data_IF_652616004330
#
_entry.id   IF_652616004330
#
_cell.length_a   1.000
_cell.length_b   1.000
_cell.length_c   1.000
_cell.angle_alpha   90.00
_cell.angle_beta   90.00
_cell.angle_gamma   90.00
#
_symmetry.space_group_name_H-M   'P 1'
#
loop_
_entity.id
_entity.type
_entity.pdbx_description
1 polymer ?
#
# COMPACT_ATOMS: atom_id res chain seq x y z
N UNK A 1 13.86 -9.27 -6.31
CA UNK A 1 13.01 -9.00 -6.24
C UNK A 1 12.89 -7.61 -7.72
N UNK A 2 12.09 -8.16 -8.88
CA UNK A 2 12.71 -7.03 -9.90
C UNK A 2 12.09 -6.07 -9.66
N UNK A 3 12.64 -4.68 -10.39
CA UNK A 3 12.23 -3.36 -9.83
C UNK A 3 11.06 -3.41 -10.47
N UNK A 4 10.46 -2.64 -10.13
CA UNK A 4 8.83 -2.51 -10.54
C UNK A 4 8.67 -0.71 -10.21
N UNK A 5 7.77 0.24 -11.27
CA UNK A 5 7.39 1.30 -11.41
C UNK A 5 6.15 1.22 -10.55
N UNK A 6 6.48 1.04 -9.03
CA UNK A 6 5.05 0.86 -8.26
C UNK A 6 4.52 2.11 -7.78
N UNK A 7 5.80 3.62 -7.66
CA UNK A 7 4.81 4.51 -6.89
C UNK A 7 4.08 5.57 -7.38
N UNK A 8 4.12 5.23 -8.85
CA UNK A 8 3.24 6.01 -9.97
C UNK A 8 2.13 4.92 -10.56
N UNK A 9 2.54 4.14 -10.34
CA UNK A 9 0.97 3.62 -10.94
C UNK A 9 -0.33 3.81 -10.02
N UNK A 10 -1.30 4.07 -10.69
CA UNK A 10 -2.31 4.74 -9.66
C UNK A 10 -2.94 2.64 -9.50
N UNK A 11 -3.26 2.61 -8.39
CA UNK A 11 -3.91 1.90 -7.48
C UNK A 11 -5.20 2.16 -8.14
N UNK A 12 -6.03 3.38 -7.71
CA UNK A 12 -7.44 3.03 -7.70
C UNK A 12 -8.14 2.98 -9.34
N UNK A 13 -7.02 3.51 -10.53
CA UNK A 13 -7.33 3.21 -11.83
C UNK A 13 -6.70 2.34 -12.10
N UNK A 14 -6.80 0.99 -11.48
CA UNK A 14 -5.91 -0.22 -11.77
C UNK A 14 -4.64 -0.34 -12.80
N UNK A 15 -3.98 0.95 -12.70
CA UNK A 15 -2.84 1.04 -13.93
C UNK A 15 -1.79 -0.40 -14.08
N UNK A 16 -1.57 -1.26 -14.91
CA UNK A 16 -0.64 -2.27 -14.91
C UNK A 16 0.65 -1.64 -14.17
N UNK A 17 1.38 -2.67 -13.23
CA UNK A 17 2.59 -2.31 -13.16
C UNK A 17 3.78 -3.07 -13.58
N UNK A 18 4.35 -2.46 -14.61
CA UNK A 18 5.43 -3.34 -15.53
C UNK A 18 6.51 -3.70 -14.44
N UNK A 19 7.09 -4.49 -14.90
CA UNK A 19 8.70 -4.50 -14.51
C UNK A 19 9.16 -3.21 -15.21
N UNK A 20 10.42 -2.50 -14.42
CA UNK A 20 11.16 -1.73 -14.58
C UNK A 20 12.23 -2.18 -15.60
N UNK A 21 12.51 -1.66 -16.74
CA UNK A 21 13.01 -1.64 -17.82
C UNK A 21 13.57 -0.18 -18.21
N UNK A 22 15.23 -0.20 -18.57
CA UNK A 22 15.67 1.29 -18.26
C UNK A 22 15.45 2.09 -19.56
N UNK A 23 15.48 1.87 -20.61
CA UNK A 23 14.58 2.16 -21.69
C UNK A 23 13.33 2.68 -22.19
N UNK A 24 12.56 1.91 -20.56
CA UNK A 24 11.35 2.01 -21.77
C UNK A 24 10.58 3.02 -20.77
N UNK A 25 9.94 4.25 -20.97
CA UNK A 25 8.90 5.33 -21.03
C UNK A 25 7.30 4.52 -19.88
N UNK A 26 7.09 4.70 -19.20
CA UNK A 26 6.55 4.53 -18.23
C UNK A 26 5.05 5.24 -18.43
N UNK A 27 3.84 5.19 -18.74
CA UNK A 27 2.99 6.33 -18.80
C UNK A 27 1.53 5.73 -17.78
N UNK A 28 1.48 6.70 -16.50
CA UNK A 28 0.53 6.33 -15.84
C UNK A 28 -0.99 7.65 -15.87
N UNK A 29 -1.92 6.66 -15.02
CA UNK A 29 -3.31 7.70 -15.03
C UNK A 29 -3.37 8.37 -14.16
N UNK A 30 -2.76 8.47 -13.18
CA UNK A 30 -2.23 9.05 -11.69
C UNK A 30 -1.14 9.74 -11.43
N UNK A 31 -0.81 10.66 -10.62
CA UNK A 31 0.31 11.63 -10.38
C UNK A 31 0.26 11.43 -8.69
N UNK A 32 1.37 11.89 -8.71
CA UNK A 32 2.13 12.21 -6.82
C UNK A 32 2.13 13.88 -7.45
N UNK A 33 1.35 14.21 -6.22
CA UNK A 33 1.51 15.58 -6.41
C UNK A 33 2.74 16.18 -5.65
N UNK A 34 2.66 15.26 -3.72
CA UNK A 34 3.65 15.45 -2.75
C UNK A 34 4.14 14.68 -2.16
N UNK A 35 4.74 14.35 -1.17
CA UNK A 35 5.20 13.19 -0.17
C UNK A 35 3.93 12.55 0.22
N UNK A 36 3.02 13.13 0.69
CA UNK A 36 2.28 12.65 1.38
C UNK A 36 0.73 12.44 0.63
N UNK A 37 0.66 13.05 -0.84
CA UNK A 37 -0.57 12.97 -1.41
C UNK A 37 -0.20 12.44 -2.94
N UNK A 38 -1.21 11.41 -3.31
CA UNK A 38 -1.13 10.99 -4.82
C UNK A 38 -2.98 11.25 -4.96
N UNK A 39 -3.00 11.51 -6.83
CA UNK A 39 -4.09 11.63 -7.49
C UNK A 39 -4.73 10.83 -8.25
N UNK A 40 -6.10 10.50 -8.74
CA UNK A 40 -6.06 9.28 -9.60
C UNK A 40 -6.41 9.91 -10.38
N UNK A 41 -6.70 9.56 -11.86
CA UNK A 41 -7.17 10.11 -13.08
C UNK A 41 -8.80 10.78 -13.07
N UNK A 42 -9.47 10.48 -11.88
CA UNK A 42 -10.63 10.73 -11.57
C UNK A 42 -10.62 11.79 -10.93
N UNK A 43 -9.44 12.84 -10.06
CA UNK A 43 -8.99 13.65 -9.60
C UNK A 43 -9.40 12.72 -7.87
N UNK A 44 -9.67 11.75 -7.60
CA UNK A 44 -10.06 11.59 -6.52
C UNK A 44 -8.66 11.54 -5.85
N UNK A 45 -7.80 12.03 -4.15
CA UNK A 45 -7.08 12.24 -4.14
C UNK A 45 -6.58 10.90 -2.41
N UNK A 46 -5.74 10.04 -2.31
CA UNK A 46 -5.00 9.51 -1.12
C UNK A 46 -3.73 9.67 -1.01
N UNK A 47 -3.60 8.95 0.51
CA UNK A 47 -2.03 8.81 0.76
C UNK A 47 -1.24 8.24 -0.60
N UNK A 48 -0.01 8.92 -0.38
CA UNK A 48 0.78 8.31 -1.47
C UNK A 48 1.47 6.61 -0.87
N UNK A 49 1.32 6.77 0.60
CA UNK A 49 1.99 5.49 1.00
C UNK A 49 0.87 4.16 0.60
N UNK A 50 -0.76 4.84 0.81
CA UNK A 50 -2.12 4.06 0.63
C UNK A 50 -1.19 3.38 -0.42
N UNK A 51 -1.33 4.23 -1.59
CA UNK A 51 -1.18 3.72 -3.28
C UNK A 51 0.22 3.14 -3.41
N UNK A 52 1.07 2.98 -2.24
CA UNK A 52 2.23 2.67 -2.38
C UNK A 52 2.05 1.14 -1.79
N UNK A 53 2.04 1.03 -0.73
CA UNK A 53 1.46 -0.40 -0.04
C UNK A 53 0.27 -1.31 -1.07
N UNK A 54 -0.66 -1.18 -1.13
CA UNK A 54 -1.74 -1.68 -2.44
C UNK A 54 -0.94 -1.79 -3.63
N UNK A 55 0.02 -1.09 -4.50
CA UNK A 55 0.37 -2.17 -5.36
C UNK A 55 2.07 -2.60 -5.25
N UNK A 56 2.53 -2.82 -3.37
CA UNK A 56 3.37 -3.21 -3.27
C UNK A 56 2.45 -4.80 -2.98
N UNK A 57 1.24 -5.31 -2.57
CA UNK A 57 0.62 -6.06 -2.67
C UNK A 57 0.13 -6.57 -3.84
N UNK A 58 -0.35 -6.30 -5.02
CA UNK A 58 -0.70 -6.45 -6.73
C UNK A 58 1.08 -7.16 -6.89
N UNK A 59 2.06 -6.91 -6.58
CA UNK A 59 3.47 -7.63 -6.89
C UNK A 59 3.72 -8.61 -6.18
N UNK A 60 3.31 -8.82 -5.01
CA UNK A 60 3.62 -10.07 -4.18
C UNK A 60 2.47 -10.39 -4.28
N UNK A 61 1.46 -10.82 -4.50
CA UNK A 61 0.17 -11.64 -4.84
C UNK A 61 -0.70 -11.50 -5.76
N UNK A 62 -0.20 -11.94 -6.94
CA UNK A 62 -1.20 -11.71 -8.10
C UNK A 62 -2.64 -12.30 -7.72
N UNK A 63 -2.51 -13.86 -7.08
CA UNK A 63 -3.79 -14.23 -7.19
C UNK A 63 -5.09 -13.97 -5.79
N UNK A 64 -4.35 -12.65 -5.19
CA UNK A 64 -4.85 -12.20 -3.85
C UNK A 64 -5.59 -10.76 -4.37
N UNK A 65 -5.51 -10.39 -5.65
CA UNK A 65 -5.87 -9.23 -6.28
C UNK A 65 -7.25 -8.65 -6.64
N UNK A 66 -8.19 -10.16 -6.94
CA UNK A 66 -9.54 -10.53 -7.30
C UNK A 66 -10.28 -10.21 -6.49
N UNK A 67 -9.88 -10.64 -5.20
CA UNK A 67 -10.93 -11.15 -3.93
C UNK A 67 -10.63 -9.92 -3.53
N UNK A 68 -9.34 -9.14 -3.38
CA UNK A 68 -8.93 -7.38 -2.54
C UNK A 68 -10.16 -6.40 -3.50
N UNK A 69 -10.14 -6.72 -5.11
CA UNK A 69 -11.12 -5.79 -5.58
C UNK A 69 -12.48 -5.89 -5.49
N UNK A 70 -12.78 -7.03 -5.22
CA UNK A 70 -14.00 -7.69 -5.15
C UNK A 70 -14.30 -7.00 -3.49
N UNK A 71 -13.84 -6.82 -2.77
CA UNK A 71 -14.04 -6.97 -1.17
C UNK A 71 -13.99 -5.35 -1.29
N UNK A 72 -12.72 -4.66 -2.14
CA UNK A 72 -12.77 -3.13 -2.22
C UNK A 72 -14.55 -2.64 -2.67
N UNK A 73 -14.95 -3.30 -3.69
CA UNK A 73 -16.16 -2.84 -4.51
C UNK A 73 -17.61 -2.94 -3.49
N UNK A 74 -17.38 -4.35 -2.70
CA UNK A 74 -18.21 -4.26 -2.02
C UNK A 74 -18.11 -3.54 -0.99
N UNK A 75 -17.34 -3.67 -0.24
CA UNK A 75 -17.03 -2.58 1.27
C UNK A 75 -17.44 -1.22 1.18
N UNK A 76 -17.15 -0.59 -0.43
CA UNK A 76 -17.10 0.42 -0.53
C UNK A 76 -15.82 1.28 0.02
N UNK A 77 -14.45 0.28 0.03
CA UNK A 77 -13.20 0.85 0.50
C UNK A 77 -13.25 0.51 1.49
N UNK A 78 -13.79 0.49 2.78
CA UNK A 78 -13.76 0.13 3.99
C UNK A 78 -13.40 -1.57 4.18
N UNK A 79 -12.18 -1.47 4.22
CA UNK A 79 -11.74 -2.87 4.73
C UNK A 79 -10.99 -3.16 5.96
N UNK A 80 -11.97 -2.92 6.97
CA UNK A 80 -12.22 -3.43 8.30
C UNK A 80 -12.53 -4.59 8.76
N UNK A 81 -11.20 -5.59 8.74
CA UNK A 81 -11.86 -7.07 9.55
C UNK A 81 -11.80 -6.89 10.59
N UNK A 82 -12.83 -6.53 11.57
CA UNK A 82 -12.81 -6.86 13.20
C UNK A 82 -11.85 -6.25 14.36
N UNK A 83 -11.52 -5.15 14.56
CA UNK A 83 -10.30 -4.50 14.87
C UNK A 83 -10.41 -4.52 15.96
N UNK A 84 -9.34 -5.59 16.38
CA UNK A 84 -9.04 -6.15 18.01
C UNK A 84 -8.10 -5.24 18.31
N UNK A 85 -8.25 -5.13 19.59
CA UNK A 85 -7.68 -3.95 20.18
C UNK A 85 -6.67 -5.44 21.29
N UNK A 86 -5.23 -5.21 20.71
CA UNK A 86 -4.59 -5.76 21.25
C UNK A 86 -4.02 -5.22 22.80
N UNK A 87 -4.15 -5.70 23.84
CA UNK A 87 -3.34 -4.91 24.78
C UNK A 87 -1.98 -5.60 25.23
N UNK A 88 -1.12 -5.45 24.68
CA UNK A 88 -0.07 -6.21 25.40
C UNK A 88 0.53 -6.32 26.60
N UNK A 89 0.22 -6.88 27.37
CA UNK A 89 0.59 -7.29 28.62
C UNK A 89 2.06 -7.41 29.04
N UNK A 90 2.52 -6.46 28.47
CA UNK A 90 4.07 -6.41 28.71
C UNK A 90 4.55 -5.93 30.23
N UNK A 91 4.89 -6.92 30.79
CA UNK A 91 5.35 -6.36 31.85
C UNK A 91 6.80 -6.14 31.63
N UNK A 92 7.48 -4.59 32.45
CA UNK A 92 8.73 -4.01 32.17
C UNK A 92 9.39 -4.57 33.43
N UNK A 93 10.72 -5.55 32.97
CA UNK A 93 11.55 -6.13 33.80
C UNK A 93 12.26 -4.90 33.61
N UNK A 94 12.26 -4.36 35.28
CA UNK A 94 12.88 -3.72 35.35
C UNK A 94 14.63 -4.32 35.59
N UNK A 95 15.78 -4.25 34.58
CA UNK A 95 16.75 -4.69 34.97
C UNK A 95 17.72 -4.25 36.33
N UNK A 96 17.37 -4.97 37.70
CA UNK A 96 18.06 -4.91 38.66
C UNK A 96 19.59 -4.32 37.96
N UNK A 97 19.56 -3.03 38.56
CA UNK A 97 20.98 -2.67 38.54
C UNK A 97 21.96 -3.22 39.33
N UNK A 98 22.62 -3.71 39.57
CA UNK A 98 23.82 -4.21 40.22
C UNK A 98 24.43 -3.40 40.57
N UNK A 99 24.50 -2.23 41.85
CA UNK A 99 25.74 -1.13 41.72
C UNK A 99 26.61 -2.38 42.44
N UNK A 100 27.60 -2.21 41.84
CA UNK A 100 29.00 -2.60 42.97
C UNK A 100 30.18 -1.56 43.27
#
# INVERSE_FOLDING_TARGET
MKAAVAPFASFLDWDNIPTYRPNKKHSFSGRRLQRAWYVSKNGTKIHADINGAFNIGRKVIPNYFDCLQEQLKRDRGCLVVHPRRITPTFKREHASVSVA
#
